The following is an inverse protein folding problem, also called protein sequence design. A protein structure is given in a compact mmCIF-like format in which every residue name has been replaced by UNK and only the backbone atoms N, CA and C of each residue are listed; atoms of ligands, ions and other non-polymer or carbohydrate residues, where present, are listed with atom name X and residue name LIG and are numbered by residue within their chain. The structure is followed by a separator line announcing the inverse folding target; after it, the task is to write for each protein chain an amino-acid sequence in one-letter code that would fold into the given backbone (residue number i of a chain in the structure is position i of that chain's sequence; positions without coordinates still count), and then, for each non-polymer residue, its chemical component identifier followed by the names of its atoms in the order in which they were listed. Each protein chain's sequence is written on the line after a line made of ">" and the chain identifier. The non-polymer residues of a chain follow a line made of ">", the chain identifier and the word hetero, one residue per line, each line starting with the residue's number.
data_IF_420949250975
#
_entry.id   IF_420949250975
#
_cell.length_a   1.000
_cell.length_b   1.000
_cell.length_c   1.000
_cell.angle_alpha   90.00
_cell.angle_beta   90.00
_cell.angle_gamma   90.00
#
_symmetry.space_group_name_H-M   'P 1'
#
loop_
_entity.id
_entity.type
_entity.pdbx_description
1 polymer ?
#
# COMPACT_ATOMS: atom_id res chain seq x y z
N UNK A 1 -10.09 -15.08 -25.51
CA UNK A 1 -11.06 -14.58 -25.16
C UNK A 1 -11.28 -13.21 -24.53
N UNK A 2 -11.29 -11.84 -24.67
CA UNK A 2 -10.78 -10.65 -23.87
C UNK A 2 -12.15 -10.19 -23.11
N UNK A 3 -12.17 -10.53 -21.65
CA UNK A 3 -13.16 -9.68 -20.96
C UNK A 3 -12.50 -9.66 -19.70
N UNK A 4 -12.68 -8.15 -19.19
CA UNK A 4 -13.13 -7.03 -19.29
C UNK A 4 -12.63 -5.43 -19.26
N UNK A 5 -12.15 -4.77 -20.43
CA UNK A 5 -11.90 -3.86 -19.87
C UNK A 5 -12.73 -2.76 -19.50
N UNK A 6 -13.23 -2.79 -18.65
CA UNK A 6 -14.36 -1.87 -17.52
C UNK A 6 -13.18 -0.74 -17.14
N UNK A 7 -13.64 0.69 -17.62
CA UNK A 7 -13.02 1.86 -16.77
C UNK A 7 -12.51 1.41 -15.09
N UNK A 8 -11.65 0.93 -15.27
CA UNK A 8 -11.57 0.97 -13.74
C UNK A 8 -10.31 1.64 -13.31
N UNK A 9 -10.92 2.96 -12.51
CA UNK A 9 -10.16 3.69 -11.59
C UNK A 9 -8.87 3.42 -10.72
N UNK A 10 -7.86 3.90 -11.42
CA UNK A 10 -6.70 3.63 -10.75
C UNK A 10 -6.62 3.11 -9.32
N UNK A 11 -7.53 3.95 -8.11
CA UNK A 11 -8.01 3.18 -6.62
C UNK A 11 -8.46 1.99 -6.41
N UNK A 12 -9.12 1.70 -7.50
CA UNK A 12 -9.90 0.54 -7.62
C UNK A 12 -8.78 -0.76 -7.62
N UNK A 13 -7.97 -0.93 -9.30
CA UNK A 13 -7.32 -1.49 -9.15
C UNK A 13 -5.83 -1.53 -8.47
N UNK A 14 -5.25 -1.01 -7.48
CA UNK A 14 -4.05 -0.33 -6.42
C UNK A 14 -5.58 -1.70 -5.09
N UNK A 15 -6.51 -1.11 -5.08
CA UNK A 15 -7.29 -2.08 -4.01
C UNK A 15 -7.18 -3.21 -3.91
N UNK A 16 -7.51 -4.19 -5.11
CA UNK A 16 -7.25 -5.69 -6.39
C UNK A 16 -6.35 -6.23 -5.82
N UNK A 17 -5.15 -5.22 -6.32
CA UNK A 17 -3.40 -5.88 -5.73
C UNK A 17 -3.30 -5.52 -4.92
N UNK A 18 -3.27 -4.43 -3.66
CA UNK A 18 -3.28 -4.89 -2.24
C UNK A 18 -3.75 -5.76 -1.64
N UNK A 19 -4.93 -6.46 -2.08
CA UNK A 19 -6.22 -7.57 -1.27
C UNK A 19 -5.22 -9.10 -2.00
N UNK A 20 -4.91 -9.01 -3.38
CA UNK A 20 -4.16 -10.29 -3.59
C UNK A 20 -2.84 -10.52 -3.47
N UNK A 21 -2.28 -9.44 -3.47
CA UNK A 21 -1.15 -9.51 -2.54
C UNK A 21 -1.00 -9.72 -0.60
N UNK A 22 -1.89 -9.73 -0.31
CA UNK A 22 -2.22 -9.85 1.29
C UNK A 22 -2.41 -11.50 1.41
N UNK A 23 -3.35 -12.14 0.29
CA UNK A 23 -3.53 -13.23 0.20
C UNK A 23 -2.24 -13.97 0.12
N UNK A 24 -1.18 -13.41 -0.76
CA UNK A 24 0.42 -14.19 -0.75
C UNK A 24 0.75 -13.76 -0.16
N UNK A 25 0.81 -13.35 1.35
CA UNK A 25 1.78 -13.25 1.91
C UNK A 25 2.83 -11.94 1.44
N UNK A 26 2.34 -11.24 0.40
CA UNK A 26 3.57 -10.68 -0.32
C UNK A 26 3.21 -9.03 0.44
N UNK A 27 2.77 -8.63 1.09
CA UNK A 27 2.72 -7.41 1.56
C UNK A 27 3.45 -7.05 2.73
N UNK A 28 4.55 -6.02 2.71
CA UNK A 28 4.93 -5.53 3.81
C UNK A 28 4.36 -3.97 4.67
N UNK A 29 4.33 -4.32 6.25
CA UNK A 29 2.91 -3.56 6.65
C UNK A 29 3.19 -3.13 7.64
N UNK A 30 3.77 -1.52 7.65
CA UNK A 30 4.12 -0.38 8.55
C UNK A 30 5.86 -0.01 8.31
N UNK A 31 5.64 1.28 8.64
CA UNK A 31 7.27 1.78 8.13
C UNK A 31 8.58 1.26 8.42
N UNK A 32 8.60 -0.12 9.56
CA UNK A 32 9.64 -0.87 9.99
C UNK A 32 9.80 -1.77 8.73
N UNK A 33 8.76 -2.63 8.46
CA UNK A 33 9.21 -3.88 7.18
C UNK A 33 9.03 -3.05 6.25
N UNK A 34 8.12 -2.24 5.61
CA UNK A 34 7.89 -0.94 4.23
C UNK A 34 9.50 -0.49 4.18
N UNK A 35 10.35 0.20 5.31
CA UNK A 35 12.01 0.46 4.73
C UNK A 35 12.62 -1.00 4.88
N UNK A 36 12.39 -1.75 5.83
CA UNK A 36 13.60 -3.27 5.25
C UNK A 36 13.28 -3.96 3.98
N UNK A 37 11.80 -3.56 3.40
CA UNK A 37 11.88 -4.45 2.05
C UNK A 37 12.61 -3.32 0.99
N UNK A 38 11.84 -1.65 1.14
CA UNK A 38 12.78 -0.85 0.26
C UNK A 38 14.08 -1.10 0.17
N UNK A 39 15.20 -1.25 1.04
CA UNK A 39 16.55 -1.57 1.57
C UNK A 39 16.76 -2.81 0.87
N UNK A 40 16.34 -4.14 0.99
CA UNK A 40 16.04 -5.33 0.53
C UNK A 40 16.40 -5.14 -1.03
N UNK A 41 15.11 -4.14 -1.95
CA UNK A 41 14.91 -4.31 -3.52
C UNK A 41 14.03 -5.83 -3.54
N UNK A 42 13.60 -6.06 -2.65
CA UNK A 42 12.22 -6.97 -2.60
C UNK A 42 10.65 -6.16 -2.90
N UNK A 43 10.27 -4.70 -2.49
CA UNK A 43 9.51 -4.29 -3.01
C UNK A 43 9.00 -4.04 -4.18
N UNK A 44 8.07 -4.42 -5.16
CA UNK A 44 8.32 -3.50 -6.55
C UNK A 44 7.15 -2.38 -6.51
N UNK A 45 6.33 -2.02 -5.15
CA UNK A 45 5.59 -0.93 -5.87
C UNK A 45 5.96 -0.64 -3.74
N UNK A 46 5.33 0.84 -3.66
CA UNK A 46 5.20 1.11 -2.13
C UNK A 46 4.04 1.97 -2.03
N UNK A 47 2.88 2.17 -1.04
CA UNK A 47 2.07 3.29 -1.24
C UNK A 47 1.96 3.85 0.55
N UNK A 48 1.69 4.91 0.17
CA UNK A 48 1.99 5.83 1.01
C UNK A 48 0.59 6.43 1.53
N UNK A 49 0.72 6.90 2.66
CA UNK A 49 -0.53 7.89 2.87
C UNK A 49 -0.24 9.34 2.71
N UNK A 50 -0.95 10.26 2.43
CA UNK A 50 -0.95 11.77 1.72
C UNK A 50 -0.73 12.30 3.66
N UNK A 51 -1.99 12.08 4.18
CA UNK A 51 -2.37 11.95 5.44
C UNK A 51 -1.40 11.87 6.41
N UNK A 52 -0.07 11.80 6.55
CA UNK A 52 1.13 10.93 7.40
C UNK A 52 1.05 12.49 8.15
N UNK A 53 0.80 12.81 9.80
CA UNK A 53 1.69 13.49 10.28
C UNK A 53 3.21 13.93 10.24
N UNK A 54 3.56 13.16 10.42
CA UNK A 54 5.38 12.70 10.72
C UNK A 54 6.18 13.20 9.21
N UNK A 55 6.46 13.85 9.14
CA UNK A 55 6.80 14.82 7.48
C UNK A 55 8.21 13.88 7.53
N UNK A 56 9.08 13.32 8.51
CA UNK A 56 10.25 12.52 8.90
C UNK A 56 9.96 11.24 7.76
N UNK A 57 8.67 10.42 8.36
CA UNK A 57 8.53 8.97 7.62
C UNK A 57 8.14 9.19 5.86
N UNK A 58 7.58 10.48 5.71
CA UNK A 58 7.19 10.82 4.51
C UNK A 58 8.66 10.73 3.70
N UNK A 59 9.50 11.80 4.09
CA UNK A 59 11.15 12.06 3.86
C UNK A 59 11.80 10.56 3.70
N UNK A 60 11.59 9.57 4.84
CA UNK A 60 12.29 8.40 4.15
C UNK A 60 11.92 7.68 3.30
N UNK A 61 10.38 7.57 2.92
CA UNK A 61 10.02 6.36 2.43
C UNK A 61 10.04 7.13 0.73
N UNK A 62 9.91 8.04 0.68
CA UNK A 62 10.50 9.01 -0.70
C UNK A 62 11.95 8.55 -1.05
N UNK A 63 12.48 9.12 0.02
CA UNK A 63 14.07 8.65 -0.25
C UNK A 63 14.37 7.52 -0.89
N UNK A 64 13.80 6.07 0.13
CA UNK A 64 14.62 5.23 -0.60
C UNK A 64 13.29 4.56 -1.60
N UNK A 65 12.38 5.19 -1.66
CA UNK A 65 11.63 4.76 -3.19
C UNK A 65 12.41 5.38 -4.45
N UNK A 66 12.90 6.92 -4.32
CA UNK A 66 13.56 7.23 -5.29
C UNK A 66 15.28 6.59 -5.72
N UNK A 67 15.88 6.25 -4.37
CA UNK A 67 17.50 5.44 -4.52
C UNK A 67 17.54 4.15 -5.33
N UNK A 68 16.28 3.30 -4.47
CA UNK A 68 16.36 2.42 -5.10
C UNK A 68 14.94 2.03 -6.53
N UNK A 69 14.43 3.01 -7.05
CA UNK A 69 13.65 3.02 -8.34
C UNK A 69 12.31 2.69 -8.31
N UNK A 70 11.66 2.34 -7.00
CA UNK A 70 10.42 2.15 -6.78
C UNK A 70 9.53 2.85 -6.77
N UNK A 71 8.59 1.95 -7.75
CA UNK A 71 7.26 3.05 -7.86
C UNK A 71 6.43 3.88 -6.36
N UNK A 72 6.32 4.49 -6.39
CA UNK A 72 5.65 5.18 -5.33
C UNK A 72 4.15 5.77 -5.31
N UNK A 73 3.20 5.47 -5.46
CA UNK A 73 1.89 5.73 -5.18
C UNK A 73 1.30 6.68 -4.13
N UNK A 74 0.66 7.78 -3.92
CA UNK A 74 -0.05 8.55 -2.71
C UNK A 74 -1.24 8.26 -2.63
N UNK A 75 -1.67 7.94 -1.73
CA UNK A 75 -3.33 7.80 -1.51
C UNK A 75 -3.68 8.21 -0.35
N UNK A 76 -5.05 8.95 -0.20
CA UNK A 76 -5.22 10.67 0.47
C UNK A 76 -5.46 9.90 1.83
N UNK A 77 -6.10 9.32 2.16
CA UNK A 77 -6.02 8.53 3.58
C UNK A 77 -5.79 7.12 4.44
N UNK A 78 -5.04 7.04 5.27
CA UNK A 78 -3.80 6.25 6.21
C UNK A 78 -5.51 5.12 6.55
N UNK A 79 -6.46 5.73 7.05
CA UNK A 79 -7.20 4.42 7.49
C UNK A 79 -8.03 3.69 6.23
N UNK A 80 -7.84 4.29 5.34
CA UNK A 80 -8.63 3.89 3.74
C UNK A 80 -7.65 2.53 3.51
N UNK A 81 -6.26 3.12 3.63
CA UNK A 81 -5.09 2.10 3.16
C UNK A 81 -5.13 1.18 3.88
N UNK A 82 -5.44 1.19 5.79
CA UNK A 82 -5.40 0.28 6.28
C UNK A 82 -6.45 -0.30 5.98
N UNK A 83 -7.55 0.03 5.92
CA UNK A 83 -8.74 -1.41 5.24
C UNK A 83 -8.07 -1.86 4.12
N UNK A 84 -7.81 -1.26 3.05
CA UNK A 84 -7.42 -1.98 1.75
C UNK A 84 -6.10 -3.32 2.04
N UNK A 85 -5.65 -2.89 3.72
CA UNK A 85 -4.09 -4.09 3.54
C UNK A 85 -4.75 -4.98 4.87
N UNK A 86 -6.00 -4.85 5.27
CA UNK A 86 -6.13 -6.05 6.12
C UNK A 86 -5.74 -5.69 7.66
N UNK A 87 -5.35 -4.12 7.61
CA UNK A 87 -5.16 -3.96 9.50
C UNK A 87 -6.47 -3.36 10.58
N UNK A 88 -8.17 -3.62 9.52
CA UNK A 88 -8.70 -3.31 10.30
C UNK A 88 -9.46 -4.55 11.29
N UNK A 89 -9.87 -4.61 12.03
CA UNK A 89 -10.56 -5.40 13.01
C UNK A 89 -11.83 -5.38 13.03
N UNK A 90 -12.29 -6.15 12.23
CA UNK A 90 -14.05 -6.33 12.07
C UNK A 90 -14.42 -6.88 13.63
N UNK A 91 -15.16 -5.27 13.88
CA UNK A 91 -15.83 -6.41 15.35
C UNK A 91 -16.83 -7.53 15.19
N UNK A 92 -17.33 -7.91 16.06
CA UNK A 92 -18.23 -8.84 16.24
C UNK A 92 -19.44 -9.07 15.38
N UNK A 93 -20.35 -7.46 15.07
CA UNK A 93 -21.61 -7.24 14.36
C UNK A 93 -20.73 -6.80 13.25
N UNK A 94 -20.12 -7.17 11.93
CA UNK A 94 -19.55 -7.09 10.78
C UNK A 94 -19.05 -5.50 10.88
N UNK A 95 -19.02 -5.18 11.75
CA UNK A 95 -18.53 -3.27 11.17
C UNK A 95 -16.57 -3.43 10.84
N UNK A 96 -16.61 -3.06 10.15
CA UNK A 96 -14.91 -2.86 9.74
C UNK A 96 -14.25 -1.91 10.69
#
# INVERSE_FOLDING_TARGET
>A
SITAGGVMDVNTALQEVLKTALIHDGLARGIREAAKALDKRQAHLCVLASNCDEPTYVKLVEALCAEHQINLIKVDDNKKLGEWVGLCKIDREGKP
#
